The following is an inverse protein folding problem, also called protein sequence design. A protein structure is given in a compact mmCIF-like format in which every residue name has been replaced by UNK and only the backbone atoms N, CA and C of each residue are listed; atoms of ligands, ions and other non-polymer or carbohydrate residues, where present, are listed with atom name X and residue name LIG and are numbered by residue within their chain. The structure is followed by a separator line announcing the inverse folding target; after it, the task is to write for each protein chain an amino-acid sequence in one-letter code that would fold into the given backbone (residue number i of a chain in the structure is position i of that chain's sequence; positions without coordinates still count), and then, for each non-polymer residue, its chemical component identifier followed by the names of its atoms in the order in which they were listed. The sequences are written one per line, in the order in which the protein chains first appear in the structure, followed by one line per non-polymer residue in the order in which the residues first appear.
data_IF_829385944924
#
_entry.id   IF_829385944924
#
_cell.length_a   1.000
_cell.length_b   1.000
_cell.length_c   1.000
_cell.angle_alpha   90.00
_cell.angle_beta   90.00
_cell.angle_gamma   90.00
#
_symmetry.space_group_name_H-M   'P 1'
#
loop_
_entity.id
_entity.type
_entity.pdbx_description
1 polymer ?
#
# COMPACT_ATOMS: atom_id res chain seq x y z
N UNK A 1 40.29 48.86 -7.41
CA UNK A 1 40.38 46.52 -7.31
C UNK A 1 39.53 46.31 -6.86
N UNK A 2 39.44 44.88 -7.77
CA UNK A 2 37.81 44.24 -7.37
C UNK A 2 37.73 43.16 -6.17
N UNK A 3 36.41 42.93 -5.56
CA UNK A 3 35.76 41.89 -5.04
C UNK A 3 36.55 41.57 -4.02
N UNK A 4 35.44 41.72 -3.01
CA UNK A 4 35.00 39.67 -2.02
C UNK A 4 33.96 39.90 -1.76
N UNK A 5 32.43 40.32 -1.95
CA UNK A 5 31.78 39.58 -0.95
C UNK A 5 31.37 38.47 -0.78
N UNK A 6 31.94 37.84 0.25
CA UNK A 6 32.09 36.08 0.51
C UNK A 6 30.35 35.60 1.12
N UNK A 7 29.44 35.47 -0.62
CA UNK A 7 28.48 34.90 -0.49
C UNK A 7 28.30 33.89 0.29
N UNK A 8 27.82 33.85 1.46
CA UNK A 8 27.26 32.11 2.33
C UNK A 8 26.73 31.30 1.30
N UNK A 9 26.96 30.16 0.80
CA UNK A 9 25.89 29.17 0.37
C UNK A 9 25.20 28.88 1.57
N UNK A 10 24.16 29.10 1.74
CA UNK A 10 22.97 28.47 2.39
C UNK A 10 22.72 27.34 1.59
N UNK A 11 23.08 25.95 2.54
CA UNK A 11 23.39 24.21 1.84
C UNK A 11 21.23 24.76 1.77
N UNK A 12 20.93 24.69 0.65
CA UNK A 12 19.56 24.23 -0.43
C UNK A 12 19.30 22.93 -0.03
N UNK A 13 18.49 22.12 0.50
CA UNK A 13 18.10 20.85 1.13
C UNK A 13 17.39 20.85 -0.66
N UNK A 14 18.22 20.11 -1.22
CA UNK A 14 17.85 19.58 -2.51
C UNK A 14 16.55 19.37 -2.57
N UNK A 15 15.75 20.61 -3.51
CA UNK A 15 14.21 20.78 -3.64
C UNK A 15 14.10 19.59 -4.77
N UNK A 16 13.70 18.63 -4.91
CA UNK A 16 12.96 17.67 -5.99
C UNK A 16 12.06 18.60 -6.68
N UNK A 17 11.98 18.62 -8.08
CA UNK A 17 10.94 19.75 -8.86
C UNK A 17 9.55 18.84 -8.26
N UNK A 18 8.96 19.71 -7.08
CA UNK A 18 7.34 18.80 -7.05
C UNK A 18 6.26 18.54 -8.27
N UNK A 19 6.66 17.04 -8.29
CA UNK A 19 5.93 16.86 -9.39
C UNK A 19 4.29 16.71 -8.56
N UNK A 20 3.57 16.81 -9.08
CA UNK A 20 2.18 16.98 -8.81
C UNK A 20 1.86 15.81 -8.39
N UNK A 21 1.07 15.79 -6.64
CA UNK A 21 1.06 14.18 -6.38
C UNK A 21 -0.29 14.51 -6.96
N UNK A 22 -0.76 12.86 -7.98
CA UNK A 22 -1.83 12.59 -8.25
C UNK A 22 -2.22 11.37 -7.61
N UNK A 23 -3.57 11.35 -7.17
CA UNK A 23 -3.84 10.22 -6.43
C UNK A 23 -5.02 9.24 -7.66
N UNK A 24 -4.69 7.91 -7.29
CA UNK A 24 -6.02 7.41 -8.16
C UNK A 24 -6.85 7.78 -8.72
N UNK A 25 -8.12 8.60 -7.84
CA UNK A 25 -9.17 8.99 -8.05
C UNK A 25 -9.13 10.31 -8.77
N UNK A 26 -7.77 10.73 -9.58
CA UNK A 26 -7.76 12.22 -10.12
C UNK A 26 -7.42 13.30 -9.56
N UNK A 27 -7.20 13.02 -8.40
CA UNK A 27 -7.05 14.42 -7.20
C UNK A 27 -6.07 15.03 -7.14
N UNK A 28 -5.21 16.05 -8.42
CA UNK A 28 -3.94 16.65 -7.93
C UNK A 28 -3.78 17.46 -7.00
N UNK A 29 -2.15 17.19 -5.92
CA UNK A 29 -1.76 18.42 -5.31
C UNK A 29 -0.75 18.63 -5.40
N UNK A 30 -0.41 19.97 -5.58
CA UNK A 30 0.48 21.28 -6.45
C UNK A 30 1.43 21.09 -5.47
N UNK A 31 2.55 21.46 -5.94
CA UNK A 31 3.59 21.50 -4.79
C UNK A 31 3.75 20.83 -3.69
N UNK A 32 3.33 19.57 -3.22
CA UNK A 32 3.00 19.32 -2.28
C UNK A 32 4.11 18.53 -1.90
N UNK A 33 4.13 18.27 -0.47
CA UNK A 33 4.96 17.88 0.42
C UNK A 33 4.50 16.76 1.50
N UNK A 34 5.46 15.94 1.61
CA UNK A 34 4.96 14.85 2.86
C UNK A 34 5.38 15.57 3.99
N UNK A 35 4.59 16.06 5.40
CA UNK A 35 4.88 16.05 6.23
C UNK A 35 5.13 15.49 7.07
N UNK A 36 4.20 14.28 7.54
CA UNK A 36 4.21 12.99 8.37
C UNK A 36 3.69 11.72 7.61
N UNK A 37 4.21 9.86 8.12
CA UNK A 37 3.63 9.33 7.16
C UNK A 37 2.53 8.69 8.58
N UNK A 38 1.38 9.04 8.50
CA UNK A 38 0.44 7.98 9.81
C UNK A 38 -0.06 6.82 9.15
N UNK A 39 -0.94 6.17 10.03
CA UNK A 39 -0.90 4.37 9.81
C UNK A 39 -2.35 4.39 8.71
N UNK A 40 -2.63 5.46 8.57
CA UNK A 40 -3.67 5.17 7.36
C UNK A 40 -3.41 5.45 6.10
N UNK A 41 -2.45 6.62 6.09
CA UNK A 41 -1.94 7.10 4.52
C UNK A 41 -0.71 8.35 5.27
N UNK A 42 -0.74 9.46 4.14
CA UNK A 42 0.18 10.55 4.49
C UNK A 42 -0.29 11.81 4.90
N UNK A 43 0.20 12.60 5.62
CA UNK A 43 -0.01 13.87 5.72
C UNK A 43 1.12 14.86 4.81
N UNK A 44 -0.05 15.50 3.72
CA UNK A 44 0.91 16.27 2.89
C UNK A 44 0.73 17.86 3.78
N UNK A 45 2.01 18.78 3.38
CA UNK A 45 0.99 20.01 3.19
C UNK A 45 0.71 20.68 1.20
N UNK A 46 -0.05 21.20 0.57
CA UNK A 46 0.04 21.58 -0.63
C UNK A 46 -0.30 22.67 -0.77
N UNK A 47 0.19 23.49 -2.32
CA UNK A 47 -0.38 24.65 -2.52
C UNK A 47 -2.24 24.23 -3.54
N UNK A 48 -2.83 25.58 -2.68
CA UNK A 48 -3.99 25.90 -3.11
C UNK A 48 -4.59 27.39 -3.10
N UNK A 49 -4.75 27.71 -3.93
CA UNK A 49 -5.31 29.27 -4.73
C UNK A 49 -4.64 30.23 -3.58
N UNK A 50 -2.84 29.58 -4.08
CA UNK A 50 -1.69 30.57 -3.30
C UNK A 50 -1.69 30.32 -1.78
N UNK A 51 -2.26 29.81 -1.16
CA UNK A 51 -2.16 29.57 0.16
C UNK A 51 -1.55 28.16 0.42
N UNK A 52 -1.08 27.87 1.08
CA UNK A 52 -0.68 26.34 1.73
C UNK A 52 -1.70 25.89 2.52
N UNK A 53 -2.10 24.23 2.18
CA UNK A 53 -3.11 23.97 3.08
C UNK A 53 -2.71 22.65 3.26
N UNK A 54 -3.27 21.87 3.97
CA UNK A 54 -2.98 20.47 4.38
C UNK A 54 -3.64 20.04 4.03
N UNK A 55 -3.41 18.18 3.98
CA UNK A 55 -4.75 17.58 3.64
C UNK A 55 -3.63 15.95 4.06
N UNK A 56 -4.90 15.21 4.51
CA UNK A 56 -4.65 13.41 4.67
C UNK A 56 -4.76 13.00 3.08
N UNK A 57 -3.70 11.90 2.59
CA UNK A 57 -3.97 11.04 1.68
C UNK A 57 -3.93 9.95 2.02
N UNK A 58 -4.97 9.09 1.71
CA UNK A 58 -5.09 7.68 2.31
C UNK A 58 -4.19 6.85 1.57
N UNK A 59 -3.78 5.93 1.69
CA UNK A 59 -2.81 4.87 1.13
C UNK A 59 -3.31 4.04 -0.08
N UNK A 60 -4.58 4.00 0.42
CA UNK A 60 -5.50 3.63 -1.01
C UNK A 60 -5.36 4.42 -2.01
N UNK A 61 -5.07 5.66 -1.98
CA UNK A 61 -5.66 6.72 -3.26
C UNK A 61 -4.03 7.03 -3.43
N UNK A 62 -2.83 6.56 -3.13
CA UNK A 62 -1.51 6.65 -3.57
C UNK A 62 -1.53 5.65 -4.66
N UNK A 63 -0.67 5.79 -6.10
CA UNK A 63 -0.72 5.05 -7.12
C UNK A 63 0.33 4.22 -7.09
N UNK A 64 0.94 3.16 -7.15
CA UNK A 64 1.57 1.98 -7.40
C UNK A 64 2.86 3.04 -7.57
N UNK A 65 3.07 3.74 -9.12
CA UNK A 65 3.79 4.23 -9.06
C UNK A 65 4.62 5.40 -8.40
N UNK A 66 3.59 5.76 -7.43
CA UNK A 66 3.93 6.90 -6.59
C UNK A 66 4.98 6.16 -5.83
N UNK A 67 4.56 4.75 -5.00
CA UNK A 67 5.09 4.09 -3.82
C UNK A 67 6.47 3.65 -4.41
N UNK A 68 6.23 3.38 -5.84
CA UNK A 68 7.64 2.48 -6.58
C UNK A 68 9.21 3.78 -6.49
N UNK A 69 8.24 4.74 -7.21
CA UNK A 69 9.36 5.96 -7.53
C UNK A 69 9.72 7.03 -6.51
N UNK A 70 9.32 6.57 -5.00
CA UNK A 70 8.93 8.10 -4.12
C UNK A 70 10.80 7.78 -3.67
N UNK A 71 11.63 9.07 -3.56
CA UNK A 71 12.74 9.28 -3.30
C UNK A 71 12.74 10.48 -2.30
N UNK A 72 12.57 9.99 -0.79
CA UNK A 72 12.74 10.78 0.36
C UNK A 72 13.47 10.27 1.51
N UNK A 73 12.81 10.24 2.82
CA UNK A 73 13.75 9.98 3.65
C UNK A 73 13.02 8.09 3.98
N UNK A 74 14.30 7.72 4.02
CA UNK A 74 14.54 6.33 4.67
C UNK A 74 13.51 5.20 5.15
N UNK A 75 12.88 6.09 6.20
CA UNK A 75 11.52 5.36 6.89
C UNK A 75 10.33 5.02 5.88
N UNK A 76 9.66 6.43 5.16
CA UNK A 76 9.06 7.03 4.61
C UNK A 76 9.03 5.75 3.01
N UNK A 77 10.06 5.95 2.27
CA UNK A 77 10.62 4.87 2.04
C UNK A 77 10.27 3.42 1.64
N UNK A 78 10.82 2.73 3.28
CA UNK A 78 10.09 1.58 4.07
C UNK A 78 8.99 0.76 4.04
N UNK A 79 8.00 2.26 4.53
CA UNK A 79 6.81 2.36 4.99
C UNK A 79 6.28 1.76 3.50
N UNK A 80 6.49 2.79 2.43
CA UNK A 80 5.78 2.78 0.90
C UNK A 80 6.28 1.56 0.29
N UNK A 81 7.42 1.06 0.49
CA UNK A 81 7.86 -0.32 -0.21
C UNK A 81 6.88 -1.50 0.36
N UNK A 82 6.78 -1.43 2.05
CA UNK A 82 6.00 -2.73 2.58
C UNK A 82 4.86 -2.46 1.93
N UNK A 83 4.00 -1.59 1.88
CA UNK A 83 2.43 -1.38 1.46
C UNK A 83 2.74 -1.53 -0.43
N UNK A 84 3.49 -1.18 -1.19
CA UNK A 84 3.55 -1.78 -2.54
C UNK A 84 3.22 -3.23 -2.58
N UNK A 85 4.41 -3.94 -1.26
CA UNK A 85 4.73 -5.40 -1.54
C UNK A 85 3.47 -5.94 -1.21
N UNK A 86 2.82 -5.50 -0.45
CA UNK A 86 1.33 -5.92 -0.07
C UNK A 86 0.39 -5.70 -1.17
N UNK A 87 0.23 -5.26 -1.88
CA UNK A 87 -1.22 -4.87 -2.71
C UNK A 87 -0.23 -5.14 -3.82
N UNK A 88 0.51 -6.39 -4.25
CA UNK A 88 0.74 -6.73 -5.23
C UNK A 88 0.53 -8.25 -4.75
N UNK A 89 1.01 -8.65 -3.25
CA UNK A 89 0.76 -9.86 -3.37
C UNK A 89 -1.13 -10.31 -3.05
N UNK A 90 -1.90 -9.09 -2.57
CA UNK A 90 -3.32 -8.95 -2.53
C UNK A 90 -3.92 -9.08 -4.01
N UNK A 91 -3.01 -8.70 -5.23
CA UNK A 91 -3.82 -8.69 -6.43
C UNK A 91 -3.60 -9.87 -6.97
N UNK A 92 -2.58 -10.48 -6.79
CA UNK A 92 -2.19 -11.55 -7.24
C UNK A 92 -3.01 -12.83 -6.25
N UNK A 93 -3.50 -12.78 -5.22
CA UNK A 93 -4.37 -13.64 -4.73
C UNK A 93 -5.62 -13.20 -4.81
N UNK A 94 -5.87 -12.26 -5.52
CA UNK A 94 -7.20 -11.58 -5.99
C UNK A 94 -7.91 -12.84 -7.55
N UNK A 95 -6.20 -12.33 -8.15
CA UNK A 95 -6.72 -12.80 -9.29
C UNK A 95 -6.66 -14.53 -9.55
N UNK A 96 -5.99 -14.94 -8.94
CA UNK A 96 -5.81 -16.47 -8.61
C UNK A 96 -7.40 -16.77 -7.51
N UNK A 97 -8.16 -16.48 -6.94
CA UNK A 97 -9.36 -15.98 -6.26
C UNK A 97 -10.36 -16.06 -7.26
N UNK A 98 -10.03 -15.38 -8.36
CA UNK A 98 -10.98 -15.36 -9.21
C UNK A 98 -10.83 -16.05 -10.65
N UNK A 99 -9.72 -16.65 -10.69
CA UNK A 99 -10.08 -17.65 -11.77
C UNK A 99 -10.39 -18.95 -11.37
N UNK A 100 -10.32 -19.17 -9.61
CA UNK A 100 -10.93 -20.77 -9.51
C UNK A 100 -12.34 -20.65 -9.14
N UNK A 101 -12.76 -19.10 -8.81
CA UNK A 101 -14.21 -18.80 -8.34
C UNK A 101 -14.79 -18.83 -10.16
N UNK A 102 -14.45 -18.28 -11.07
CA UNK A 102 -14.66 -18.41 -12.55
C UNK A 102 -15.05 -19.87 -13.22
N UNK A 103 -13.88 -20.79 -12.76
CA UNK A 103 -14.81 -22.03 -13.51
C UNK A 103 -15.17 -22.67 -12.13
N UNK A 104 -15.46 -22.35 -10.89
CA UNK A 104 -16.54 -22.93 -9.79
C UNK A 104 -17.76 -22.69 -10.83
N UNK A 105 -18.27 -21.51 -11.08
CA UNK A 105 -19.20 -20.79 -11.62
C UNK A 105 -19.44 -21.37 -13.11
N UNK A 106 -18.43 -22.17 -13.75
CA UNK A 106 -18.94 -22.19 -15.13
C UNK A 106 -19.35 -24.04 -14.73
N UNK A 107 -18.52 -24.53 -14.03
CA UNK A 107 -19.22 -25.84 -13.47
C UNK A 107 -21.07 -25.62 -12.79
N UNK A 108 -21.10 -24.89 -12.42
CA UNK A 108 -22.23 -24.47 -11.59
C UNK A 108 -23.42 -24.32 -12.50
N UNK A 109 -23.23 -23.47 -13.16
CA UNK A 109 -23.82 -23.41 -14.98
C UNK A 109 -23.90 -25.03 -15.62
N UNK A 110 -23.24 -25.67 -16.13
CA UNK A 110 -23.28 -27.00 -16.39
C UNK A 110 -24.45 -27.54 -15.55
N UNK A 111 -23.91 -27.74 -14.72
CA UNK A 111 -24.84 -28.34 -13.71
C UNK A 111 -26.71 -27.85 -13.47
N UNK A 112 -26.52 -27.07 -14.18
CA UNK A 112 -27.97 -26.19 -13.95
C UNK A 112 -28.69 -26.00 -15.37
N UNK A 113 -27.90 -26.90 -16.40
CA UNK A 113 -28.64 -26.43 -17.86
C UNK A 113 -29.47 -27.50 -17.94
N UNK A 114 -30.47 -27.97 -18.59
CA UNK A 114 -31.30 -28.67 -18.70
C UNK A 114 -31.00 -30.19 -19.20
N UNK A 115 -29.71 -30.07 -19.97
CA UNK A 115 -29.29 -31.09 -20.62
C UNK A 115 -28.28 -32.16 -19.15
N UNK A 116 -28.11 -31.39 -18.21
CA UNK A 116 -27.56 -32.18 -16.99
C UNK A 116 -28.39 -32.34 -16.27
N UNK A 117 -29.20 -31.82 -16.46
CA UNK A 117 -31.06 -32.49 -15.35
C UNK A 117 -31.55 -33.46 -15.84
N UNK A 118 -31.07 -33.80 -16.96
CA UNK A 118 -31.74 -35.15 -17.79
C UNK A 118 -31.05 -36.20 -17.43
N UNK A 119 -29.11 -36.13 -17.42
CA UNK A 119 -28.32 -37.19 -17.41
C UNK A 119 -28.10 -37.57 -16.22
N UNK A 120 -28.20 -36.90 -15.21
CA UNK A 120 -27.87 -36.65 -14.09
C UNK A 120 -28.63 -37.11 -13.11
N UNK A 121 -28.65 -37.75 -12.07
CA UNK A 121 -29.34 -38.13 -11.03
C UNK A 121 -29.45 -36.75 -10.33
N UNK A 122 -30.78 -36.41 -9.64
CA UNK A 122 -31.32 -35.13 -9.10
C UNK A 122 -30.58 -35.06 -7.64
N UNK A 123 -30.25 -36.39 -7.15
CA UNK A 123 -29.70 -36.68 -5.05
C UNK A 123 -28.13 -36.56 -6.09
N UNK A 124 -27.28 -36.55 -6.70
CA UNK A 124 -25.55 -36.54 -7.17
C UNK A 124 -25.71 -35.10 -7.60
N UNK A 125 -26.56 -34.40 -8.66
CA UNK A 125 -26.61 -32.85 -8.79
C UNK A 125 -27.11 -32.12 -7.87
N UNK A 126 -27.39 -32.53 -6.77
CA UNK A 126 -27.59 -31.56 -5.61
C UNK A 126 -26.59 -31.81 -4.98
N UNK A 127 -25.45 -32.81 -4.80
CA UNK A 127 -24.48 -33.18 -3.70
C UNK A 127 -23.78 -32.33 -4.50
N UNK A 128 -23.17 -32.51 -5.96
CA UNK A 128 -22.10 -31.32 -6.51
C UNK A 128 -22.32 -30.07 -6.58
N UNK A 129 -23.39 -29.36 -6.64
CA UNK A 129 -23.82 -28.18 -6.38
C UNK A 129 -23.78 -27.63 -4.70
N UNK A 130 -23.87 -28.72 -4.07
CA UNK A 130 -23.57 -27.99 -2.60
C UNK A 130 -21.95 -28.06 -2.03
N UNK A 131 -20.97 -28.74 -2.88
CA UNK A 131 -19.37 -29.03 -2.63
C UNK A 131 -19.10 -27.69 -3.55
N UNK A 132 -19.70 -27.31 -4.77
CA UNK A 132 -19.71 -26.24 -5.59
C UNK A 132 -19.62 -24.65 -4.47
N UNK A 133 -20.47 -24.95 -4.06
CA UNK A 133 -20.83 -23.77 -3.10
C UNK A 133 -19.85 -23.26 -1.70
N UNK A 134 -19.52 -24.87 -0.99
CA UNK A 134 -19.04 -25.21 0.05
C UNK A 134 -17.17 -24.83 -0.17
N UNK A 135 -16.67 -25.28 -1.50
CA UNK A 135 -15.49 -24.58 -2.21
C UNK A 135 -15.56 -23.04 -2.20
N UNK A 136 -16.29 -22.58 -2.61
CA UNK A 136 -16.88 -21.16 -3.09
C UNK A 136 -16.21 -20.28 -1.47
N UNK A 137 -17.24 -20.59 -0.70
CA UNK A 137 -16.80 -20.24 0.23
C UNK A 137 -15.63 -20.61 1.11
N UNK A 138 -15.35 -21.66 0.90
CA UNK A 138 -13.68 -21.93 1.45
C UNK A 138 -12.67 -20.98 0.53
N UNK A 139 -12.72 -20.75 -0.46
CA UNK A 139 -11.65 -19.42 -0.95
C UNK A 139 -11.73 -18.63 -0.57
N UNK A 140 -13.32 -17.91 -0.49
CA UNK A 140 -12.96 -16.64 0.13
C UNK A 140 -12.57 -16.73 1.53
N UNK A 141 -12.23 -17.10 2.37
CA UNK A 141 -12.02 -17.53 3.77
C UNK A 141 -10.71 -17.59 3.33
N UNK A 142 -9.95 -18.64 2.91
CA UNK A 142 -8.56 -18.40 2.78
C UNK A 142 -8.05 -16.93 2.10
N UNK A 143 -8.61 -16.43 1.05
CA UNK A 143 -8.86 -15.14 0.79
C UNK A 143 -8.46 -14.32 1.70
N UNK A 144 -9.04 -14.35 2.37
CA UNK A 144 -9.38 -13.07 3.57
C UNK A 144 -8.22 -13.67 4.86
N UNK A 145 -8.31 -14.53 5.29
CA UNK A 145 -6.66 -15.11 6.04
C UNK A 145 -5.12 -14.55 5.66
N UNK A 146 -5.37 -15.04 4.26
CA UNK A 146 -4.02 -14.28 3.59
C UNK A 146 -4.00 -12.70 3.48
N UNK A 147 -4.60 -12.08 3.22
CA UNK A 147 -5.23 -10.61 3.27
C UNK A 147 -5.20 -10.52 4.52
N UNK A 148 -5.68 -10.87 5.58
CA UNK A 148 -5.26 -10.74 7.20
C UNK A 148 -3.53 -10.79 7.80
N UNK A 149 -3.13 -11.92 7.34
CA UNK A 149 -1.67 -12.47 7.65
C UNK A 149 -0.46 -11.46 6.72
N UNK A 150 -1.20 -10.50 5.47
CA UNK A 150 -0.37 -9.92 4.39
C UNK A 150 -0.28 -8.37 5.50
N UNK A 151 -1.57 -8.16 6.04
CA UNK A 151 -1.68 -6.53 6.57
C UNK A 151 -0.63 -6.67 8.30
N UNK A 152 -0.95 -7.93 8.65
CA UNK A 152 0.40 -8.08 9.93
C UNK A 152 1.77 -8.16 9.81
N UNK A 153 1.77 -8.86 8.70
CA UNK A 153 3.41 -8.48 8.00
C UNK A 153 3.46 -6.96 7.51
N UNK A 154 2.86 -6.49 7.12
CA UNK A 154 2.88 -5.20 6.94
C UNK A 154 3.28 -3.69 8.26
N UNK A 155 2.69 -4.26 8.68
CA UNK A 155 2.92 -3.45 10.60
C UNK A 155 3.76 -4.20 11.20
N UNK A 156 4.33 -5.23 10.95
CA UNK A 156 5.62 -6.11 11.70
C UNK A 156 6.88 -5.39 11.00
N UNK A 157 6.47 -5.03 9.70
CA UNK A 157 7.57 -4.05 8.89
C UNK A 157 7.86 -2.87 9.37
N UNK A 158 7.17 -2.22 9.04
CA UNK A 158 6.64 -0.73 9.42
C UNK A 158 7.26 -0.02 10.90
N UNK A 159 6.71 -1.74 12.00
CA UNK A 159 6.82 -0.67 13.29
C UNK A 159 8.51 -1.62 13.72
N UNK A 160 9.09 -2.15 12.90
CA UNK A 160 10.35 -2.50 12.68
C UNK A 160 11.25 -1.03 12.35
N UNK A 161 10.91 -0.92 11.42
CA UNK A 161 11.44 0.19 10.59
C UNK A 161 11.53 1.48 11.60
N UNK A 162 10.09 1.75 12.07
CA UNK A 162 10.18 3.07 12.96
C UNK A 162 11.28 2.80 14.25
N UNK A 163 11.51 1.29 15.05
CA UNK A 163 12.30 1.59 16.25
C UNK A 163 13.63 1.43 15.94
N UNK A 164 14.28 0.87 14.46
CA UNK A 164 15.58 1.39 13.80
C UNK A 164 15.86 2.64 14.16
N UNK A 165 14.80 3.66 13.59
CA UNK A 165 15.16 5.34 13.28
C UNK A 165 15.40 5.29 14.69
N UNK A 166 14.16 4.97 15.66
CA UNK A 166 14.32 5.86 16.90
C UNK A 166 15.35 5.40 17.91
N UNK A 167 16.40 4.15 17.55
CA UNK A 167 17.35 3.77 18.38
C UNK A 167 18.92 4.93 17.65
N UNK A 168 18.38 4.63 16.30
CA UNK A 168 19.69 5.42 15.91
C UNK A 168 20.04 6.81 15.74
N UNK A 169 18.59 7.05 16.48
CA UNK A 169 18.78 8.41 16.88
C UNK A 169 19.35 8.68 18.45
N UNK A 170 18.75 7.51 18.78
CA UNK A 170 19.55 7.23 20.22
C UNK A 170 21.10 7.59 20.49
N UNK A 171 21.55 6.30 19.69
CA UNK A 171 22.86 6.35 19.50
C UNK A 171 24.27 7.49 18.74
N UNK A 172 23.09 8.33 18.39
CA UNK A 172 24.29 9.53 18.16
C UNK A 172 23.76 10.95 19.06
N UNK A 173 23.14 10.37 20.23
CA UNK A 173 23.04 11.27 21.65
C UNK A 173 23.83 11.17 21.96
N UNK A 174 25.36 11.92 22.05
CA UNK A 174 26.89 12.41 22.41
C UNK A 174 26.77 11.83 23.82
N UNK A 175 27.80 10.86 23.70
CA UNK A 175 29.14 10.83 25.14
C UNK A 175 29.69 12.16 25.45
N UNK A 176 28.78 13.32 26.26
CA UNK A 176 29.78 14.41 26.73
C UNK A 176 29.27 14.56 28.41
N UNK A 177 29.65 13.74 28.92
CA UNK A 177 29.55 14.12 29.91
C UNK A 177 30.67 13.08 31.58
N UNK A 178 31.67 13.24 31.18
CA UNK A 178 32.52 13.14 32.07
C UNK A 178 33.61 14.02 32.42
N UNK A 179 33.28 15.23 33.01
CA UNK A 179 33.90 16.28 33.05
C UNK A 179 34.04 16.67 34.79
N UNK A 180 34.55 15.79 35.72
CA UNK A 180 35.56 16.57 37.38
C UNK A 180 36.86 15.71 37.66
#
# INVERSE_FOLDING_TARGET
MRNTVLLTLLAIPFCIPADDLVTENGKTFQDYRIADVGSIGIRITYKKDEKLRKATVLFKELTDDFLENYKGDPLTMEIFAASLEKRRKIRALETRKNEELAALEEQEAELKEPSAKRQMNSARRKRALRRIRDRQKQIQRIFNQECSRLDDAERQRIDAAKKEKENGNETHSDPQRTGK
#
